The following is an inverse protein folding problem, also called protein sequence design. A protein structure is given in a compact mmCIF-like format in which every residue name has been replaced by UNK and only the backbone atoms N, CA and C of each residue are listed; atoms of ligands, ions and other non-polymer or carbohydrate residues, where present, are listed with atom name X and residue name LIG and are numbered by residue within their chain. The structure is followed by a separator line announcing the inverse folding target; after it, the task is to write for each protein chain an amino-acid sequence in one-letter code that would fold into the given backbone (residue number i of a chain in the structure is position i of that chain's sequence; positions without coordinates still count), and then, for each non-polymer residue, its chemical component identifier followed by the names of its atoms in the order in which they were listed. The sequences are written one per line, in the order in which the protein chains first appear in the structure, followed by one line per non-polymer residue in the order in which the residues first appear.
data_IF_248795478298
#
_entry.id   IF_248795478298
#
_cell.length_a   1.000
_cell.length_b   1.000
_cell.length_c   1.000
_cell.angle_alpha   90.00
_cell.angle_beta   90.00
_cell.angle_gamma   90.00
#
_symmetry.space_group_name_H-M   'P 1'
#
loop_
_entity.id
_entity.type
_entity.pdbx_description
1 polymer ?
#
# COMPACT_ATOMS: atom_id res chain seq x y z
N UNK A 1 6.48 -14.80 -11.87
CA UNK A 1 5.75 -14.89 -10.91
C UNK A 1 6.35 -15.26 -9.55
N UNK A 2 6.57 -14.43 -9.07
CA UNK A 2 7.35 -15.08 -7.19
C UNK A 2 6.03 -15.15 -6.51
N UNK A 3 5.07 -14.16 -6.31
CA UNK A 3 3.87 -14.08 -5.57
C UNK A 3 2.75 -14.95 -5.91
N UNK A 4 3.07 -15.64 -6.73
CA UNK A 4 2.04 -16.96 -7.05
C UNK A 4 2.98 -18.33 -6.11
N UNK A 5 4.30 -18.55 -6.10
CA UNK A 5 4.98 -19.38 -5.61
C UNK A 5 4.71 -18.92 -4.30
N UNK A 6 4.69 -17.64 -3.98
CA UNK A 6 4.53 -17.37 -2.57
C UNK A 6 3.16 -17.98 -1.96
N UNK A 7 2.13 -17.50 -2.89
CA UNK A 7 0.60 -18.05 -2.63
C UNK A 7 0.71 -19.43 -2.23
N UNK A 8 1.36 -19.81 -3.14
CA UNK A 8 0.61 -21.30 -3.06
C UNK A 8 1.37 -21.79 -2.04
N UNK A 9 2.89 -21.30 -1.22
CA UNK A 9 3.21 -22.16 -0.08
C UNK A 9 2.42 -21.70 1.22
N UNK A 10 1.62 -20.78 1.03
CA UNK A 10 1.49 -20.18 2.18
C UNK A 10 -0.87 -20.80 2.50
N UNK A 11 -1.16 -21.35 1.30
CA UNK A 11 -2.13 -22.15 0.79
C UNK A 11 -2.20 -23.79 1.44
N UNK A 12 -1.30 -24.25 1.04
CA UNK A 12 -0.34 -25.63 1.37
C UNK A 12 -0.06 -25.82 2.76
N UNK A 13 0.85 -24.68 3.10
CA UNK A 13 0.61 -24.71 5.02
C UNK A 13 -0.75 -24.86 5.29
N UNK A 14 -1.43 -23.66 5.17
CA UNK A 14 -3.20 -23.90 5.14
C UNK A 14 -3.51 -25.42 6.40
N UNK A 15 -3.63 -26.26 5.23
CA UNK A 15 -4.31 -27.41 5.27
C UNK A 15 -3.01 -27.89 6.42
N UNK A 16 -1.77 -27.41 6.79
CA UNK A 16 -1.36 -28.19 8.12
C UNK A 16 -1.45 -27.42 9.19
N UNK A 17 -1.87 -26.33 9.39
CA UNK A 17 -1.72 -25.53 9.83
C UNK A 17 -2.47 -25.73 11.17
N UNK A 18 -1.76 -25.65 12.51
CA UNK A 18 -2.44 -26.10 13.98
C UNK A 18 -3.87 -25.66 14.26
N UNK A 19 -4.01 -24.32 14.05
CA UNK A 19 -4.92 -24.05 14.33
C UNK A 19 -5.78 -22.94 13.48
N UNK A 20 -7.22 -22.92 13.54
CA UNK A 20 -7.89 -21.88 12.79
C UNK A 20 -7.65 -20.84 13.12
N UNK A 21 -7.95 -19.97 11.53
CA UNK A 21 -7.70 -18.86 11.23
C UNK A 21 -9.53 -17.66 12.16
N UNK A 22 -9.19 -17.29 12.88
CA UNK A 22 -10.17 -16.60 13.34
C UNK A 22 -10.26 -15.61 13.39
N UNK A 23 -9.09 -14.72 13.33
CA UNK A 23 -8.75 -13.08 13.20
C UNK A 23 -7.84 -12.78 12.64
N UNK A 24 -7.87 -11.80 12.16
CA UNK A 24 -6.34 -11.44 11.02
C UNK A 24 -5.32 -10.85 11.57
N UNK A 25 -4.95 -11.66 13.19
CA UNK A 25 -3.55 -11.64 13.51
C UNK A 25 -2.64 -13.19 13.11
N UNK A 26 -4.00 -14.02 13.20
CA UNK A 26 -4.21 -15.65 13.01
C UNK A 26 -3.47 -15.94 11.27
N UNK A 27 -3.74 -15.10 10.57
CA UNK A 27 -3.29 -14.92 9.11
C UNK A 27 -1.49 -14.62 8.94
N UNK A 28 -1.45 -13.71 10.13
CA UNK A 28 0.28 -13.47 9.88
C UNK A 28 1.00 -14.60 10.50
N UNK A 29 0.24 -15.45 11.70
CA UNK A 29 1.12 -16.18 11.56
C UNK A 29 0.85 -17.28 11.19
N UNK A 30 -0.27 -17.60 9.93
CA UNK A 30 -0.01 -18.81 9.34
C UNK A 30 0.81 -18.17 8.16
N UNK A 31 1.10 -17.30 7.59
CA UNK A 31 2.13 -16.63 6.89
C UNK A 31 3.74 -16.86 7.60
N UNK A 32 3.87 -16.86 8.75
CA UNK A 32 5.11 -17.09 9.25
C UNK A 32 5.66 -18.36 9.26
N UNK A 33 4.50 -19.42 10.10
CA UNK A 33 3.78 -20.57 9.67
C UNK A 33 4.41 -21.35 8.40
N UNK A 34 4.13 -20.69 7.18
CA UNK A 34 4.44 -21.36 5.77
C UNK A 34 6.12 -21.37 5.13
N UNK A 35 6.37 -21.87 4.67
CA UNK A 35 7.34 -22.70 3.82
C UNK A 35 8.53 -23.25 5.04
N UNK A 36 9.62 -23.53 4.22
CA UNK A 36 10.75 -23.66 4.73
C UNK A 36 11.68 -22.65 5.50
N UNK A 37 11.65 -22.14 4.24
CA UNK A 37 12.42 -20.60 4.30
C UNK A 37 11.30 -19.56 4.66
N UNK A 38 11.47 -19.29 6.07
CA UNK A 38 10.41 -18.30 7.10
C UNK A 38 10.25 -17.05 6.40
N UNK A 39 8.83 -16.85 6.11
CA UNK A 39 8.58 -15.17 5.74
C UNK A 39 8.77 -14.44 6.57
N UNK A 40 9.28 -13.26 6.12
CA UNK A 40 9.89 -11.99 7.01
C UNK A 40 7.83 -11.43 7.24
N UNK A 41 7.24 -11.40 8.11
CA UNK A 41 6.00 -10.78 7.80
C UNK A 41 6.31 -9.64 9.22
N UNK A 42 5.99 -8.81 8.47
CA UNK A 42 6.04 -7.22 9.08
C UNK A 42 4.43 -6.91 9.57
N UNK A 43 4.37 -6.96 10.58
CA UNK A 43 3.06 -6.05 10.79
C UNK A 43 2.73 -4.70 10.82
N UNK A 44 1.51 -4.49 9.94
CA UNK A 44 1.22 -3.07 9.24
C UNK A 44 0.80 -2.27 10.54
N UNK A 45 0.95 -1.43 11.39
CA UNK A 45 0.09 -0.33 12.17
C UNK A 45 0.00 1.05 11.37
N UNK A 46 -1.09 1.50 11.47
CA UNK A 46 -1.60 2.95 11.30
C UNK A 46 -0.81 3.89 11.07
N UNK A 47 0.47 3.66 12.19
CA UNK A 47 1.28 5.31 11.83
C UNK A 47 2.18 4.72 10.26
N UNK A 48 2.21 3.65 9.78
CA UNK A 48 3.04 3.26 8.47
C UNK A 48 2.28 3.85 7.18
N UNK A 49 1.23 4.18 7.84
CA UNK A 49 0.37 4.71 6.66
C UNK A 49 0.25 6.34 5.87
N UNK A 50 0.79 6.43 4.95
CA UNK A 50 1.26 8.03 4.87
C UNK A 50 0.28 8.50 3.70
N UNK A 51 -0.24 10.27 3.42
CA UNK A 51 -0.81 10.49 2.54
C UNK A 51 -0.02 11.19 1.31
N UNK A 52 0.53 10.22 0.51
CA UNK A 52 1.16 10.96 -0.65
C UNK A 52 0.77 11.79 -1.57
N UNK A 53 -0.77 11.69 -1.37
CA UNK A 53 -1.86 12.28 -2.56
C UNK A 53 -1.63 13.75 -1.94
N UNK A 54 -2.02 14.07 -0.37
CA UNK A 54 -1.89 15.50 -0.21
C UNK A 54 -0.30 16.51 -0.36
N UNK A 55 0.59 15.20 0.04
CA UNK A 55 1.95 15.34 -0.64
C UNK A 55 2.29 16.40 -1.99
N UNK A 56 1.75 15.09 -3.19
CA UNK A 56 1.77 15.94 -4.24
C UNK A 56 0.86 16.75 -4.75
N UNK A 57 -0.43 17.40 -3.71
CA UNK A 57 -1.08 18.43 -3.88
C UNK A 57 -0.46 20.01 -3.39
N UNK A 58 0.38 19.87 -2.24
CA UNK A 58 1.12 20.62 -1.50
C UNK A 58 2.08 21.08 -1.95
N UNK A 59 2.89 19.85 -2.03
CA UNK A 59 4.41 20.58 -2.21
C UNK A 59 4.96 20.13 -3.28
N UNK A 60 4.79 19.35 -4.21
CA UNK A 60 5.11 18.90 -6.28
C UNK A 60 3.89 18.86 -6.74
N UNK A 61 4.52 19.24 -8.22
CA UNK A 61 3.72 19.42 -9.02
C UNK A 61 4.51 18.59 -10.50
N UNK A 62 3.64 17.57 -11.41
CA UNK A 62 4.17 16.93 -12.03
C UNK A 62 4.39 17.90 -13.19
N UNK A 63 5.50 18.51 -14.26
CA UNK A 63 5.95 19.39 -14.85
C UNK A 63 5.85 18.60 -15.99
N UNK A 64 4.91 18.97 -16.93
CA UNK A 64 5.16 18.58 -18.63
C UNK A 64 6.82 19.21 -19.58
N UNK A 65 7.35 19.82 -18.82
CA UNK A 65 8.27 20.03 -19.60
C UNK A 65 9.94 20.09 -18.45
N UNK A 66 11.05 20.22 -18.68
CA UNK A 66 12.23 19.32 -18.01
C UNK A 66 12.73 20.92 -17.86
N UNK A 67 14.01 21.27 -17.17
CA UNK A 67 14.72 22.41 -16.41
C UNK A 67 15.44 23.22 -18.11
N UNK A 68 15.39 22.69 -18.96
CA UNK A 68 15.92 23.26 -20.07
C UNK A 68 14.35 23.23 -21.00
N UNK A 69 13.13 23.52 -20.62
CA UNK A 69 12.23 23.36 -21.36
C UNK A 69 11.97 22.59 -22.30
N UNK A 70 12.67 21.37 -22.58
CA UNK A 70 11.92 20.44 -23.43
C UNK A 70 11.15 19.20 -22.71
N UNK A 71 10.23 19.03 -23.90
CA UNK A 71 8.94 18.19 -23.16
C UNK A 71 9.23 17.01 -22.75
N UNK A 72 8.79 16.49 -21.45
CA UNK A 72 8.81 15.82 -20.13
C UNK A 72 8.27 14.86 -20.88
N UNK A 73 8.65 13.26 -21.53
CA UNK A 73 7.73 12.30 -21.86
C UNK A 73 8.20 11.09 -20.97
N UNK A 74 6.74 10.79 -19.92
CA UNK A 74 7.36 9.70 -19.19
C UNK A 74 7.40 8.50 -19.46
N UNK A 75 6.62 8.24 -20.37
CA UNK A 75 6.81 6.75 -21.72
C UNK A 75 8.13 6.25 -21.95
N UNK A 76 9.42 7.77 -22.57
CA UNK A 76 10.37 7.71 -22.72
C UNK A 76 11.55 7.45 -21.93
N UNK A 77 11.25 7.70 -20.68
CA UNK A 77 11.92 7.64 -19.63
C UNK A 77 12.83 6.01 -19.26
N UNK A 78 13.99 6.01 -19.28
CA UNK A 78 14.66 4.58 -19.11
C UNK A 78 15.06 4.30 -17.88
N UNK A 79 15.85 5.55 -17.63
CA UNK A 79 16.69 5.34 -16.38
C UNK A 79 16.46 6.46 -15.16
N UNK A 80 15.80 6.61 -14.35
CA UNK A 80 15.83 7.41 -13.08
C UNK A 80 16.37 7.56 -11.79
N UNK A 81 17.43 8.21 -11.24
CA UNK A 81 17.89 8.55 -10.42
C UNK A 81 17.29 9.74 -9.28
N UNK A 82 17.53 9.38 -8.05
CA UNK A 82 17.27 10.06 -6.86
C UNK A 82 18.87 10.39 -6.46
N UNK A 83 19.11 12.00 -5.61
CA UNK A 83 20.11 12.09 -5.08
C UNK A 83 19.33 12.62 -3.53
N UNK A 84 20.16 11.96 -3.12
CA UNK A 84 19.45 12.33 -1.39
C UNK A 84 19.54 14.14 -0.78
N UNK A 85 20.36 14.44 -1.28
CA UNK A 85 21.07 16.32 -1.06
C UNK A 85 19.91 17.04 -2.01
N UNK A 86 19.26 16.35 -3.21
CA UNK A 86 18.83 17.54 -4.04
C UNK A 86 16.90 16.86 -4.26
N UNK A 87 16.30 17.22 -2.84
CA UNK A 87 14.69 17.06 -2.71
C UNK A 87 13.62 17.52 -3.69
N UNK A 88 12.88 16.61 -4.37
CA UNK A 88 11.89 17.28 -5.50
C UNK A 88 12.39 17.21 -6.52
N UNK A 89 13.69 16.91 -6.74
CA UNK A 89 14.89 16.59 -8.56
C UNK A 89 14.50 15.40 -8.96
N UNK A 90 14.13 15.38 -9.71
CA UNK A 90 14.07 13.44 -10.81
C UNK A 90 15.24 13.97 -11.85
N UNK A 91 16.11 12.94 -11.84
CA UNK A 91 17.77 13.42 -13.05
C UNK A 91 16.83 11.95 -13.74
N UNK A 92 16.74 11.83 -14.72
CA UNK A 92 16.40 10.94 -15.19
C UNK A 92 17.39 10.85 -16.99
N UNK A 93 17.23 9.49 -17.90
CA UNK A 93 17.68 9.96 -19.41
C UNK A 93 16.34 9.26 -19.80
N UNK A 94 16.23 8.99 -21.57
CA UNK A 94 15.77 8.34 -22.20
C UNK A 94 16.27 7.32 -22.88
N UNK A 95 17.75 6.85 -22.66
CA UNK A 95 18.65 6.15 -23.24
C UNK A 95 19.44 5.28 -22.11
N UNK A 96 19.70 3.89 -22.11
CA UNK A 96 20.73 3.46 -21.50
C UNK A 96 22.13 3.19 -22.22
N UNK A 97 22.23 5.06 -22.30
CA UNK A 97 24.13 4.95 -22.84
C UNK A 97 24.58 5.29 -21.62
N UNK A 98 26.04 4.73 -20.96
CA UNK A 98 26.67 4.79 -19.80
C UNK A 98 26.67 6.74 -20.24
N UNK A 99 27.61 7.26 -21.40
CA UNK A 99 27.80 8.68 -21.40
C UNK A 99 26.84 9.78 -21.67
N UNK A 100 25.56 8.93 -21.79
CA UNK A 100 24.17 9.82 -21.74
C UNK A 100 23.94 10.63 -20.68
N UNK A 101 24.00 11.86 -20.81
CA UNK A 101 23.56 13.01 -19.55
C UNK A 101 22.36 13.19 -18.84
N UNK A 102 22.74 13.18 -17.51
CA UNK A 102 21.23 13.40 -17.00
C UNK A 102 20.28 14.76 -17.04
N UNK A 103 19.23 14.27 -17.77
CA UNK A 103 18.11 15.73 -17.54
C UNK A 103 17.73 15.96 -15.96
N UNK A 104 16.75 17.25 -15.90
CA UNK A 104 16.57 17.07 -14.65
C UNK A 104 15.18 17.76 -14.67
N UNK A 105 13.88 16.93 -14.51
CA UNK A 105 12.64 17.63 -13.42
C UNK A 105 12.25 17.85 -12.30
N UNK A 106 12.19 18.74 -11.72
CA UNK A 106 11.60 19.80 -10.72
C UNK A 106 10.99 19.61 -10.75
N UNK A 107 10.12 18.50 -9.77
CA UNK A 107 8.79 18.66 -8.90
C UNK A 107 8.07 19.78 -8.26
N UNK A 108 9.17 20.63 -7.65
CA UNK A 108 9.17 21.52 -6.62
C UNK A 108 7.54 22.66 -6.95
N UNK A 109 6.94 22.90 -6.18
CA UNK A 109 5.81 24.02 -6.35
C UNK A 109 6.63 25.15 -5.78
N UNK A 110 6.68 26.61 -6.72
CA UNK A 110 7.60 27.76 -6.49
C UNK A 110 7.51 28.05 -4.93
N UNK A 111 5.89 27.65 -4.01
CA UNK A 111 5.91 28.40 -3.03
C UNK A 111 5.42 27.14 -1.75
N UNK A 112 6.45 26.04 -2.38
CA UNK A 112 6.31 24.40 -1.57
C UNK A 112 6.79 25.29 0.19
N UNK A 113 6.10 25.26 1.00
CA UNK A 113 6.36 25.05 2.55
C UNK A 113 7.11 24.35 3.19
N UNK A 114 6.73 22.98 3.08
CA UNK A 114 7.24 21.73 3.72
C UNK A 114 6.98 20.40 3.30
N UNK A 115 7.92 19.52 2.92
CA UNK A 115 7.70 18.12 2.52
C UNK A 115 7.89 17.48 3.45
N UNK A 116 7.22 17.26 4.55
CA UNK A 116 6.30 16.57 5.68
C UNK A 116 5.81 15.95 5.14
N UNK A 117 5.72 14.23 5.35
CA UNK A 117 4.50 13.59 5.00
C UNK A 117 3.27 13.70 5.92
N UNK A 118 2.84 13.69 5.87
CA UNK A 118 1.09 13.40 6.89
C UNK A 118 0.81 12.14 6.75
N UNK A 119 0.28 12.01 7.90
CA UNK A 119 0.01 10.43 8.54
C UNK A 119 -1.56 10.20 7.11
N UNK A 120 -1.64 8.66 6.63
CA UNK A 120 -2.81 9.05 5.70
C UNK A 120 -4.07 8.83 7.27
N UNK A 121 -4.00 8.47 8.12
CA UNK A 121 -5.05 8.07 8.81
C UNK A 121 -4.52 8.60 10.58
N UNK A 122 -5.11 9.00 11.57
CA UNK A 122 -5.28 9.04 12.89
C UNK A 122 -6.08 8.38 13.77
N UNK A 123 -6.64 7.86 13.48
CA UNK A 123 -7.81 6.85 14.20
C UNK A 123 -8.29 5.95 13.15
N UNK A 124 -8.56 4.43 14.24
CA UNK A 124 -9.10 3.41 13.58
C UNK A 124 -10.09 3.78 12.66
N UNK A 125 -10.16 2.60 11.07
CA UNK A 125 -10.87 3.23 10.26
C UNK A 125 -12.27 2.29 10.40
N UNK A 126 -13.40 2.83 9.72
CA UNK A 126 -14.52 2.43 9.86
C UNK A 126 -14.71 1.51 8.95
N UNK A 127 -15.65 0.28 9.65
CA UNK A 127 -16.17 -0.26 8.51
C UNK A 127 -17.78 0.20 7.86
N UNK A 128 -18.55 -0.23 7.06
CA UNK A 128 -19.62 0.00 6.20
C UNK A 128 -20.74 -0.45 7.55
N UNK A 129 -21.66 -0.14 8.11
CA UNK A 129 -22.82 -0.21 9.07
C UNK A 129 -23.08 -2.11 8.05
N UNK A 130 -23.59 -2.01 6.83
CA UNK A 130 -23.81 -3.53 6.31
C UNK A 130 -23.02 -4.42 6.90
N UNK A 131 -21.47 -4.50 6.68
CA UNK A 131 -20.82 -4.89 6.83
C UNK A 131 -20.91 -5.29 8.59
N UNK A 132 -20.91 -4.31 9.37
CA UNK A 132 -20.57 -4.47 10.90
C UNK A 132 -21.99 -5.38 10.74
N UNK A 133 -22.87 -5.54 10.77
CA UNK A 133 -24.01 -6.20 10.45
C UNK A 133 -23.82 -7.26 10.15
N UNK A 134 -23.50 -8.02 9.33
CA UNK A 134 -23.23 -9.45 8.44
C UNK A 134 -22.05 -9.67 10.01
N UNK A 135 -20.95 -9.42 9.91
CA UNK A 135 -19.94 -9.59 10.72
C UNK A 135 -20.51 -10.09 12.31
N UNK A 136 -21.15 -9.35 12.48
CA UNK A 136 -22.25 -9.79 14.29
C UNK A 136 -23.70 -10.96 14.02
N UNK A 137 -23.69 -11.11 12.39
CA UNK A 137 -24.41 -12.63 12.33
C UNK A 137 -23.30 -13.89 12.26
N UNK A 138 -22.33 -13.21 11.86
CA UNK A 138 -21.42 -14.60 11.28
C UNK A 138 -20.70 -14.59 12.56
N UNK A 139 -20.86 -13.81 13.71
CA UNK A 139 -19.98 -14.27 14.88
C UNK A 139 -20.38 -15.72 15.89
N UNK A 140 -21.80 -15.99 15.17
CA UNK A 140 -21.89 -17.39 15.47
C UNK A 140 -21.16 -18.59 14.94
N UNK A 141 -20.24 -18.59 14.01
CA UNK A 141 -19.25 -19.36 13.72
C UNK A 141 -18.00 -19.05 14.43
N UNK A 142 -17.60 -17.95 15.25
CA UNK A 142 -16.68 -17.67 15.95
C UNK A 142 -16.81 -18.05 17.13
N UNK A 143 -15.29 -18.74 18.10
CA UNK A 143 -15.40 -18.53 19.42
C UNK A 143 -15.43 -17.40 19.88
N UNK A 144 -15.97 -17.44 20.77
CA UNK A 144 -16.50 -15.90 21.58
C UNK A 144 -15.47 -15.27 21.95
N UNK A 145 -14.37 -16.44 22.68
CA UNK A 145 -13.07 -15.35 22.77
C UNK A 145 -12.18 -15.01 21.31
N UNK A 146 -12.62 -14.36 20.16
CA UNK A 146 -12.83 -13.54 19.17
C UNK A 146 -13.80 -12.45 19.26
N UNK A 147 -14.62 -12.38 19.54
CA UNK A 147 -15.86 -11.84 19.52
C UNK A 147 -15.27 -10.23 20.14
N UNK A 148 -14.87 -10.14 20.93
CA UNK A 148 -14.09 -8.61 21.62
C UNK A 148 -13.66 -7.57 20.41
N UNK A 149 -13.42 -8.64 19.63
CA UNK A 149 -12.32 -7.94 18.57
C UNK A 149 -14.02 -7.20 17.39
N UNK A 150 -14.15 -8.28 16.92
CA UNK A 150 -15.12 -7.77 15.85
C UNK A 150 -16.34 -6.82 16.55
N UNK A 151 -16.34 -7.01 17.98
CA UNK A 151 -17.39 -5.90 18.39
C UNK A 151 -16.73 -4.26 18.44
N UNK A 152 -15.69 -4.50 18.73
CA UNK A 152 -14.66 -3.37 18.98
C UNK A 152 -14.47 -2.48 17.52
N UNK A 153 -14.77 -3.43 16.52
CA UNK A 153 -14.91 -2.38 15.44
C UNK A 153 -15.68 -1.59 15.24
N UNK A 154 -15.22 -0.15 14.65
CA UNK A 154 -15.97 1.31 14.45
C UNK A 154 -17.16 1.05 13.12
N UNK A 155 -18.11 1.38 13.07
CA UNK A 155 -18.64 1.53 11.37
C UNK A 155 -19.38 2.94 11.54
N UNK A 156 -19.59 3.42 10.36
CA UNK A 156 -19.95 4.74 9.46
C UNK A 156 -20.97 4.22 8.27
N UNK A 157 -22.00 5.06 8.00
CA UNK A 157 -23.10 5.26 6.80
C UNK A 157 -22.53 5.91 5.59
N UNK A 158 -21.14 7.04 6.08
CA UNK A 158 -20.75 7.98 4.86
C UNK A 158 -19.62 7.37 3.99
N UNK A 159 -19.24 6.00 4.39
CA UNK A 159 -18.30 5.53 3.83
C UNK A 159 -18.56 4.27 2.77
N UNK A 160 -18.16 3.99 1.89
CA UNK A 160 -18.49 3.13 0.86
C UNK A 160 -17.09 2.16 1.17
N UNK A 161 -17.84 0.54 0.90
CA UNK A 161 -16.61 -0.45 0.69
C UNK A 161 -15.99 -0.19 -0.47
N UNK A 162 -14.58 -0.64 -0.50
CA UNK A 162 -14.17 -0.57 -1.87
C UNK A 162 -14.75 -1.66 -2.72
N UNK A 163 -14.73 -1.18 -4.25
CA UNK A 163 -15.32 -2.09 -5.09
C UNK A 163 -14.51 -3.08 -5.49
N UNK A 164 -14.73 -4.04 -4.60
CA UNK A 164 -13.88 -5.44 -5.56
C UNK A 164 -14.51 -5.91 -6.61
N UNK A 165 -13.30 -5.46 -7.72
CA UNK A 165 -13.72 -5.71 -9.48
C UNK A 165 -13.95 -7.81 -9.22
N UNK A 166 -14.78 -8.04 -9.54
CA UNK A 166 -15.18 -9.75 -9.77
C UNK A 166 -14.23 -9.85 -10.75
N UNK A 167 -12.87 -10.24 -10.48
CA UNK A 167 -11.84 -10.86 -11.35
C UNK A 167 -12.21 -12.51 -10.69
N UNK A 168 -13.43 -12.99 -11.04
CA UNK A 168 -13.61 -14.78 -11.09
C UNK A 168 -15.03 -14.79 -12.24
N UNK A 169 -14.30 -15.19 -13.59
CA UNK A 169 -15.26 -16.09 -14.43
C UNK A 169 -13.68 -16.47 -15.37
N UNK A 170 -13.14 -17.65 -15.23
CA UNK A 170 -13.08 -18.40 -16.22
C UNK A 170 -12.50 -19.47 -15.92
#
# INVERSE_FOLDING_TARGET
MECDSDHAKIEKARKTFPSSINHPYDWMQLIRFAGKNKFLVVEMVQEMFFDFNKLLKKSYQMKKTNENKEKFVFRDVKWIRYIKNEKGIVFYKTSLGLNAKFLKLNLNRKNATSMEIERAYYDMLCITEEKKKDLMTLLAFIPETFHDFYKSLKSNIDINDPIISDEENE
#
